data_IF_818997126461
#
_entry.id   IF_818997126461
#
_cell.length_a   1.000
_cell.length_b   1.000
_cell.length_c   1.000
_cell.angle_alpha   90.00
_cell.angle_beta   90.00
_cell.angle_gamma   90.00
#
_symmetry.space_group_name_H-M   'P 1'
#
loop_
_entity.id
_entity.type
_entity.pdbx_description
1 polymer ?
#
# COMPACT_ATOMS: atom_id res chain seq x y z
N UNK A 1 -12.93 -27.62 -10.82
CA UNK A 1 -12.03 -27.63 -10.23
C UNK A 1 -10.42 -26.97 -9.84
N UNK A 2 -10.54 -26.13 -8.29
CA UNK A 2 -9.01 -25.36 -8.55
C UNK A 2 -7.95 -26.37 -7.86
N UNK A 3 -6.84 -26.30 -8.65
CA UNK A 3 -5.32 -27.20 -7.87
C UNK A 3 -4.13 -25.76 -8.38
N UNK A 4 -4.27 -25.21 -7.32
CA UNK A 4 -3.52 -24.38 -7.07
C UNK A 4 -3.09 -23.30 -8.01
N UNK A 5 -2.33 -22.55 -8.31
CA UNK A 5 -2.61 -21.39 -8.99
C UNK A 5 -3.12 -21.55 -10.68
N UNK A 6 -3.90 -22.72 -10.46
CA UNK A 6 -4.38 -23.12 -11.94
C UNK A 6 -5.87 -23.56 -12.07
N UNK A 7 -6.95 -23.23 -13.28
CA UNK A 7 -8.11 -23.37 -13.58
C UNK A 7 -8.45 -24.26 -14.31
N UNK A 8 -9.55 -25.19 -14.50
CA UNK A 8 -9.74 -26.02 -15.26
C UNK A 8 -10.77 -25.67 -16.11
N UNK A 9 -10.15 -25.26 -17.70
CA UNK A 9 -11.94 -24.96 -18.32
C UNK A 9 -12.90 -26.18 -18.59
N UNK A 10 -14.06 -25.68 -18.25
CA UNK A 10 -15.21 -26.22 -18.30
C UNK A 10 -15.78 -26.82 -19.72
N UNK A 11 -15.69 -26.17 -20.60
CA UNK A 11 -15.78 -25.66 -21.68
C UNK A 11 -14.69 -27.21 -22.68
N UNK A 12 -13.47 -27.05 -22.79
CA UNK A 12 -12.38 -27.77 -22.93
C UNK A 12 -11.48 -28.75 -22.47
N UNK A 13 -11.36 -28.57 -20.77
CA UNK A 13 -11.02 -29.54 -19.97
C UNK A 13 -9.18 -28.74 -19.98
N UNK A 14 -8.82 -27.69 -20.52
CA UNK A 14 -7.37 -27.46 -20.65
C UNK A 14 -7.28 -26.45 -19.47
N UNK A 15 -5.79 -26.90 -18.89
CA UNK A 15 -5.37 -26.43 -17.69
C UNK A 15 -4.56 -24.59 -18.10
N UNK A 16 -5.52 -23.63 -17.60
CA UNK A 16 -5.64 -22.12 -17.40
C UNK A 16 -4.60 -21.15 -16.49
N UNK A 17 -4.38 -20.60 -16.24
CA UNK A 17 -4.20 -20.03 -15.34
C UNK A 17 -4.95 -18.87 -14.77
N UNK A 18 -5.11 -19.39 -12.99
CA UNK A 18 -5.65 -18.46 -12.58
C UNK A 18 -6.49 -17.19 -12.68
N UNK A 19 -5.77 -15.91 -12.96
CA UNK A 19 -6.53 -14.81 -13.54
C UNK A 19 -6.79 -14.15 -14.95
N UNK A 20 -6.78 -15.59 -15.56
CA UNK A 20 -6.69 -15.23 -16.99
C UNK A 20 -8.40 -15.56 -16.99
N UNK A 21 -8.72 -14.67 -18.31
CA UNK A 21 -10.40 -14.16 -18.42
C UNK A 21 -10.74 -15.29 -18.89
N UNK A 22 -9.94 -15.62 -20.20
CA UNK A 22 -10.30 -16.47 -21.38
C UNK A 22 -9.60 -17.89 -21.67
N UNK A 23 -9.91 -18.91 -22.00
CA UNK A 23 -9.50 -20.41 -22.09
C UNK A 23 -8.58 -19.81 -22.90
N UNK A 24 -7.23 -20.11 -22.84
CA UNK A 24 -6.16 -20.05 -24.13
C UNK A 24 -6.52 -21.34 -25.57
N UNK A 25 -7.47 -22.30 -25.05
CA UNK A 25 -7.14 -23.37 -26.07
C UNK A 25 -8.96 -22.51 -26.76
N UNK A 26 -9.91 -22.42 -26.20
CA UNK A 26 -11.15 -22.45 -26.65
C UNK A 26 -11.74 -21.30 -26.53
N UNK A 27 -11.14 -19.96 -25.96
CA UNK A 27 -11.39 -18.68 -25.44
C UNK A 27 -12.89 -18.77 -24.66
N UNK A 28 -13.62 -19.66 -24.21
CA UNK A 28 -14.34 -19.79 -23.49
C UNK A 28 -14.49 -18.75 -21.99
N UNK A 29 -14.82 -17.93 -21.54
CA UNK A 29 -15.07 -17.51 -20.42
C UNK A 29 -14.76 -18.36 -19.13
N UNK A 30 -13.41 -18.05 -18.20
CA UNK A 30 -13.07 -19.13 -17.14
C UNK A 30 -13.57 -18.19 -15.98
N UNK A 31 -14.14 -16.76 -16.47
CA UNK A 31 -14.85 -15.88 -14.79
C UNK A 31 -15.35 -15.00 -15.29
N UNK A 32 -15.95 -14.34 -14.46
CA UNK A 32 -17.09 -13.05 -14.57
C UNK A 32 -15.79 -11.92 -14.67
N UNK A 33 -16.03 -10.77 -15.66
CA UNK A 33 -15.33 -10.25 -16.21
C UNK A 33 -15.34 -8.48 -15.06
N UNK A 34 -14.54 -8.11 -14.66
CA UNK A 34 -14.23 -7.17 -13.92
C UNK A 34 -14.08 -6.29 -14.98
N UNK A 35 -14.26 -5.12 -14.56
CA UNK A 35 -13.97 -3.75 -16.29
C UNK A 35 -13.12 -3.14 -15.00
N UNK A 36 -13.82 -2.25 -13.94
CA UNK A 36 -13.51 -1.31 -13.23
C UNK A 36 -13.78 -1.60 -12.01
N UNK A 37 -12.49 -0.94 -10.57
CA UNK A 37 -12.36 -1.47 -9.89
C UNK A 37 -13.42 -0.07 -9.12
N UNK A 38 -14.29 -0.86 -8.24
CA UNK A 38 -15.19 0.38 -7.06
C UNK A 38 -14.44 0.23 -6.15
N UNK A 39 -14.45 1.60 -5.92
CA UNK A 39 -13.27 2.44 -4.81
C UNK A 39 -14.10 2.18 -3.08
N UNK A 40 -15.61 2.43 -3.46
CA UNK A 40 -15.66 1.70 -2.24
C UNK A 40 -16.07 0.66 -1.62
N UNK A 41 -16.63 0.00 -2.97
CA UNK A 41 -16.65 -1.71 -2.43
C UNK A 41 -15.19 -2.32 -2.19
N UNK A 42 -13.90 -1.81 -2.85
CA UNK A 42 -13.04 -1.60 -2.52
C UNK A 42 -12.27 -1.83 -1.38
N UNK A 43 -13.08 -0.73 -0.55
CA UNK A 43 -12.58 0.03 0.47
C UNK A 43 -13.18 -0.76 1.55
N UNK A 44 -14.46 -1.31 1.55
CA UNK A 44 -15.20 -1.85 2.72
C UNK A 44 -14.60 -3.29 2.69
N UNK A 45 -14.23 -3.71 1.55
CA UNK A 45 -13.83 -5.43 0.82
C UNK A 45 -12.62 -5.32 1.83
N UNK A 46 -11.97 -4.28 1.71
CA UNK A 46 -10.41 -4.21 2.58
C UNK A 46 -10.17 -4.87 3.67
N UNK A 47 -11.90 -4.45 4.20
CA UNK A 47 -11.79 -4.09 6.21
C UNK A 47 -12.01 -6.18 6.54
N UNK A 48 -13.18 -6.10 5.68
CA UNK A 48 -13.97 -7.52 6.10
C UNK A 48 -13.40 -8.57 5.09
N UNK A 49 -13.21 -8.42 3.95
CA UNK A 49 -12.42 -9.64 3.10
C UNK A 49 -11.51 -9.79 2.21
N UNK A 50 -10.24 -9.33 3.17
CA UNK A 50 -8.83 -8.63 2.19
C UNK A 50 -8.95 -9.45 0.92
N UNK A 51 -8.32 -10.84 1.17
CA UNK A 51 -8.11 -11.61 0.59
C UNK A 51 -8.92 -11.88 -1.06
N UNK A 52 -10.23 -11.82 -0.68
CA UNK A 52 -11.19 -12.05 -1.87
C UNK A 52 -11.28 -10.24 -2.46
N UNK A 53 -11.31 -9.70 -2.17
CA UNK A 53 -10.93 -8.05 -2.53
C UNK A 53 -9.80 -7.62 -3.25
N UNK A 54 -8.81 -8.71 -2.69
CA UNK A 54 -7.68 -8.01 -3.75
C UNK A 54 -7.70 -8.92 -4.75
N UNK A 55 -8.48 -10.25 -4.58
CA UNK A 55 -8.68 -11.10 -6.12
C UNK A 55 -9.54 -10.35 -6.98
N UNK A 56 -10.48 -9.44 -6.19
CA UNK A 56 -11.14 -8.76 -7.40
C UNK A 56 -10.28 -7.65 -7.93
N UNK A 57 -9.52 -6.99 -7.22
CA UNK A 57 -8.60 -5.69 -7.64
C UNK A 57 -7.79 -6.29 -9.04
N UNK A 58 -7.45 -7.24 -8.85
CA UNK A 58 -6.22 -8.35 -9.65
C UNK A 58 -7.25 -8.76 -10.82
N UNK A 59 -8.11 -8.90 -10.94
CA UNK A 59 -8.58 -9.62 -11.64
C UNK A 59 -9.67 -7.98 -13.01
N UNK A 60 -9.91 -7.22 -11.92
CA UNK A 60 -10.25 -5.94 -12.83
C UNK A 60 -8.76 -5.84 -14.39
N UNK A 61 -9.60 -5.24 -15.17
CA UNK A 61 -9.03 -4.88 -16.27
C UNK A 61 -8.75 -3.53 -16.05
N UNK A 62 -9.35 -2.36 -15.64
CA UNK A 62 -8.61 -0.97 -15.41
C UNK A 62 -8.79 -1.09 -14.02
N UNK A 63 -7.13 0.11 -13.92
CA UNK A 63 -6.71 0.14 -12.48
C UNK A 63 -7.69 1.43 -12.13
N UNK A 64 -8.36 2.33 -12.19
CA UNK A 64 -8.72 3.42 -12.79
C UNK A 64 -8.36 4.87 -11.22
N UNK A 65 -8.28 4.09 -9.95
CA UNK A 65 -7.97 4.62 -8.55
C UNK A 65 -6.58 4.56 -8.40
N UNK A 66 -5.55 4.02 -8.96
CA UNK A 66 -4.16 3.67 -8.69
C UNK A 66 -3.62 5.29 -8.78
N UNK A 67 -3.22 5.72 -9.15
CA UNK A 67 -2.90 7.08 -9.48
C UNK A 67 -3.32 8.04 -8.41
N UNK A 68 -4.62 8.11 -8.29
CA UNK A 68 -5.23 8.87 -6.86
C UNK A 68 -4.39 8.26 -5.68
N UNK A 69 -4.74 6.91 -5.43
CA UNK A 69 -4.50 6.29 -3.61
C UNK A 69 -2.73 6.64 -4.27
N UNK A 70 -2.37 6.20 -4.93
CA UNK A 70 -0.44 6.74 -4.56
C UNK A 70 -0.24 7.84 -4.08
N UNK A 71 -0.79 9.05 -4.67
CA UNK A 71 -0.62 10.41 -4.48
C UNK A 71 -0.95 10.60 -2.84
N UNK A 72 -2.32 10.59 -2.62
CA UNK A 72 -3.08 10.57 -1.22
C UNK A 72 -2.19 10.02 -0.52
N UNK A 73 -1.53 8.59 -0.20
CA UNK A 73 -0.82 7.35 0.05
C UNK A 73 0.47 7.98 0.43
N UNK A 74 1.44 8.72 -0.71
CA UNK A 74 2.48 9.18 -0.35
C UNK A 74 2.41 11.09 0.29
N UNK A 75 1.57 11.47 -0.18
CA UNK A 75 1.24 12.97 1.07
C UNK A 75 1.29 12.06 2.38
N UNK A 76 0.69 11.26 3.12
CA UNK A 76 0.58 10.82 3.85
C UNK A 76 2.26 10.41 4.71
N UNK A 77 2.56 9.58 3.89
CA UNK A 77 3.95 9.35 4.08
C UNK A 77 4.71 10.50 4.03
N UNK A 78 5.06 11.75 3.45
CA UNK A 78 5.19 12.86 3.61
C UNK A 78 4.95 13.29 5.34
N UNK A 79 4.46 13.43 5.56
CA UNK A 79 3.56 13.54 7.36
C UNK A 79 4.38 12.34 8.08
N UNK A 80 3.90 11.56 8.09
CA UNK A 80 5.22 10.18 8.97
C UNK A 80 6.65 11.06 9.18
N UNK A 81 7.20 11.18 7.66
CA UNK A 81 8.49 11.66 7.78
C UNK A 81 9.03 12.90 8.18
N UNK A 82 8.30 13.78 8.53
CA UNK A 82 7.90 15.51 9.08
C UNK A 82 8.10 14.93 10.63
N UNK A 83 6.71 14.23 11.16
CA UNK A 83 7.14 13.60 12.29
C UNK A 83 8.01 13.27 12.55
N UNK A 84 8.54 12.05 12.14
CA UNK A 84 9.53 11.19 12.89
C UNK A 84 10.97 11.90 12.64
N UNK A 85 11.37 12.57 11.55
CA UNK A 85 12.84 13.13 11.43
C UNK A 85 12.43 14.17 12.79
N UNK A 86 11.76 15.35 13.37
CA UNK A 86 12.00 15.92 14.36
C UNK A 86 11.68 15.26 15.34
N UNK A 87 11.19 13.95 15.63
CA UNK A 87 11.45 13.03 17.24
C UNK A 87 12.97 12.13 16.94
N UNK A 88 13.50 12.23 16.18
CA UNK A 88 14.79 11.50 15.81
C UNK A 88 16.22 12.59 15.89
N UNK A 89 16.12 13.93 15.53
CA UNK A 89 17.10 14.61 15.32
C UNK A 89 16.60 15.60 16.11
N UNK A 90 17.58 16.30 17.36
CA UNK A 90 17.71 17.40 18.14
C UNK A 90 17.58 18.94 17.47
N UNK A 91 18.22 18.89 16.07
CA UNK A 91 18.16 19.73 15.30
C UNK A 91 17.16 20.79 15.04
N UNK A 92 16.95 21.82 14.87
CA UNK A 92 16.31 23.33 14.21
C UNK A 92 15.93 22.38 12.32
N UNK A 93 15.39 21.29 11.89
CA UNK A 93 15.01 21.45 11.02
C UNK A 93 13.72 22.25 10.57
N UNK A 94 14.22 23.61 10.00
CA UNK A 94 13.57 24.33 9.52
C UNK A 94 12.96 24.01 8.40
N UNK A 95 12.02 23.64 7.74
CA UNK A 95 10.66 23.49 6.91
C UNK A 95 11.06 24.62 5.95
N UNK A 96 12.24 25.40 5.57
CA UNK A 96 12.38 26.74 4.61
C UNK A 96 11.48 26.56 2.83
N UNK A 97 11.52 25.47 2.98
CA UNK A 97 10.67 25.14 1.39
C UNK A 97 10.16 23.78 1.81
N UNK A 98 8.62 24.07 2.57
CA UNK A 98 7.49 22.59 3.13
C UNK A 98 7.40 21.87 1.27
N UNK A 99 7.04 22.96 0.34
CA UNK A 99 6.22 22.64 -0.81
C UNK A 99 7.42 21.61 -1.70
N UNK A 100 8.63 21.79 -1.64
CA UNK A 100 9.92 21.38 -2.19
C UNK A 100 9.69 19.76 -1.27
N UNK A 101 9.92 20.00 0.11
CA UNK A 101 10.07 18.77 0.95
C UNK A 101 8.75 17.86 0.55
N UNK A 102 7.55 18.02 0.34
CA UNK A 102 6.39 17.34 -0.29
C UNK A 102 6.71 16.88 -1.53
N UNK A 103 7.42 17.56 -2.67
CA UNK A 103 7.31 17.05 -3.88
C UNK A 103 8.23 15.80 -3.94
N UNK A 104 9.31 16.37 -3.22
CA UNK A 104 10.88 15.53 -3.23
C UNK A 104 10.18 14.17 -2.64
N UNK A 105 9.65 14.36 -1.58
CA UNK A 105 9.30 13.31 -0.77
C UNK A 105 7.99 12.54 -1.25
N UNK A 106 6.94 12.36 -2.08
CA UNK A 106 6.21 12.08 -3.35
C UNK A 106 7.20 11.64 -4.36
N UNK A 107 7.92 12.09 -5.11
CA UNK A 107 8.61 11.67 -6.02
C UNK A 107 9.26 10.43 -5.28
N UNK A 108 9.79 10.40 -4.51
CA UNK A 108 10.87 9.09 -3.47
C UNK A 108 9.93 8.15 -2.94
N UNK A 109 8.80 8.60 -2.90
CA UNK A 109 7.58 7.17 -2.95
C UNK A 109 7.26 6.45 -3.95
N UNK A 110 7.15 7.11 -5.06
CA UNK A 110 6.54 6.84 -6.46
C UNK A 110 7.67 5.87 -6.76
N UNK A 111 8.82 6.62 -6.95
CA UNK A 111 9.88 5.54 -7.33
C UNK A 111 10.11 4.05 -6.72
N UNK A 112 10.02 5.05 -5.14
CA UNK A 112 10.23 3.16 -4.64
C UNK A 112 9.04 2.31 -4.90
N UNK A 113 8.16 2.67 -4.88
CA UNK A 113 6.79 1.47 -4.79
C UNK A 113 6.92 1.33 -6.28
N UNK A 114 7.34 1.74 -7.39
CA UNK A 114 7.58 0.98 -8.86
C UNK A 114 8.71 0.56 -8.66
N UNK A 115 9.85 0.42 -8.30
CA UNK A 115 10.61 -0.04 -7.83
C UNK A 115 10.74 -1.56 -7.20
N UNK A 116 9.56 -1.50 -6.25
CA UNK A 116 8.57 -2.98 -5.32
C UNK A 116 8.30 -2.75 -6.25
N UNK A 117 7.42 -3.07 -6.41
CA UNK A 117 5.96 -3.63 -7.96
C UNK A 117 6.66 -3.89 -8.85
N UNK A 118 8.44 -3.53 -9.49
CA UNK A 118 9.24 -4.42 -10.14
C UNK A 118 9.88 -5.44 -9.80
N UNK A 119 10.15 -5.36 -8.70
CA UNK A 119 10.39 -6.78 -7.64
C UNK A 119 9.49 -7.64 -7.78
N UNK A 120 8.78 -7.46 -7.40
CA UNK A 120 7.46 -8.50 -7.19
C UNK A 120 6.99 -9.31 -8.26
N UNK A 121 7.07 -8.40 -9.49
CA UNK A 121 6.46 -9.35 -10.74
C UNK A 121 7.43 -10.08 -10.76
N UNK A 122 8.89 -9.94 -10.62
CA UNK A 122 9.66 -10.53 -11.33
C UNK A 122 9.70 -12.25 -9.99
N UNK A 123 9.93 -11.58 -8.84
CA UNK A 123 9.31 -12.79 -7.71
C UNK A 123 8.25 -13.31 -7.92
N UNK A 124 7.37 -13.20 -8.77
CA UNK A 124 5.70 -13.57 -9.11
C UNK A 124 5.75 -14.59 -10.46
N UNK A 125 6.46 -13.89 -11.49
CA UNK A 125 7.15 -15.08 -12.33
C UNK A 125 8.21 -16.04 -11.72
N UNK A 126 8.79 -16.05 -10.77
CA UNK A 126 9.64 -17.00 -10.52
C UNK A 126 8.98 -18.10 -9.83
N UNK A 127 8.31 -17.62 -8.79
CA UNK A 127 7.32 -18.26 -8.28
C UNK A 127 6.38 -19.29 -8.78
N UNK A 128 5.80 -19.01 -10.09
CA UNK A 128 4.98 -19.80 -11.16
C UNK A 128 3.89 -19.00 -11.13
N UNK A 129 3.56 -17.74 -11.14
CA UNK A 129 2.24 -17.30 -10.66
C UNK A 129 1.83 -15.93 -12.05
N UNK A 130 1.19 -16.50 -13.03
CA UNK A 130 0.96 -15.36 -13.89
C UNK A 130 0.14 -14.10 -13.33
N UNK A 131 0.76 -12.64 -13.59
CA UNK A 131 0.23 -11.83 -13.14
C UNK A 131 0.73 -10.44 -14.18
N UNK A 132 0.30 -9.43 -14.20
CA UNK A 132 0.76 -8.24 -15.02
C UNK A 132 0.91 -7.20 -13.80
N UNK A 133 2.43 -6.62 -14.63
CA UNK A 133 3.32 -5.93 -13.83
C UNK A 133 2.30 -4.87 -13.00
N UNK A 134 1.18 -4.36 -13.72
CA UNK A 134 0.16 -3.09 -13.63
C UNK A 134 -0.80 -3.79 -12.26
N UNK A 135 -0.56 -5.20 -12.15
CA UNK A 135 -1.64 -5.64 -10.91
C UNK A 135 -0.80 -5.66 -9.58
N UNK A 136 0.48 -6.24 -10.09
CA UNK A 136 1.63 -6.14 -8.58
C UNK A 136 1.56 -4.43 -8.37
N UNK A 137 1.62 -3.48 -8.81
CA UNK A 137 1.40 -2.16 -8.51
C UNK A 137 0.64 -1.73 -7.90
N UNK A 138 -0.96 -2.12 -7.98
CA UNK A 138 -2.36 -2.09 -7.85
C UNK A 138 -2.13 -2.67 -6.73
N UNK A 139 -1.56 -3.83 -6.30
CA UNK A 139 -2.00 -4.58 -4.63
C UNK A 139 -1.22 -3.97 -3.84
N UNK A 140 0.09 -3.47 -4.41
CA UNK A 140 1.19 -2.68 -3.43
C UNK A 140 0.44 -1.48 -2.80
N UNK A 141 -0.20 -0.55 -3.65
CA UNK A 141 -0.93 0.87 -3.67
C UNK A 141 -2.68 0.41 -2.90
N UNK A 142 -2.93 -0.22 -2.96
CA UNK A 142 -3.90 -1.10 -1.99
C UNK A 142 -4.22 -1.16 -0.92
N UNK A 143 -2.50 -1.82 -0.79
CA UNK A 143 -2.27 -1.91 0.81
C UNK A 143 -1.79 -0.76 1.87
N UNK A 144 -1.96 0.32 1.05
CA UNK A 144 -1.86 1.57 1.76
C UNK A 144 -3.02 2.04 1.94
N UNK A 145 -4.01 1.85 1.59
CA UNK A 145 -5.76 2.12 1.86
C UNK A 145 -5.98 2.36 3.21
N UNK A 146 -4.96 2.44 4.28
CA UNK A 146 -5.43 2.19 6.04
C UNK A 146 -4.74 3.59 6.26
N UNK A 147 -3.81 4.12 5.15
CA UNK A 147 -2.90 5.21 5.44
C UNK A 147 -3.75 6.93 4.85
N UNK A 148 -5.01 6.09 4.32
CA UNK A 148 -5.70 7.20 3.73
C UNK A 148 -7.04 7.78 4.76
N UNK A 149 -7.29 6.45 5.41
CA UNK A 149 -8.40 7.35 6.72
C UNK A 149 -7.25 7.90 7.67
N UNK A 150 -5.90 7.50 8.00
CA UNK A 150 -4.75 8.69 8.89
C UNK A 150 -4.83 9.86 8.43
N UNK A 151 -4.75 10.14 6.47
CA UNK A 151 -4.62 11.34 6.67
C UNK A 151 -5.75 12.08 6.28
N UNK A 152 -7.07 11.96 6.14
CA UNK A 152 -8.31 12.55 5.90
C UNK A 152 -9.01 12.17 7.49
N UNK A 153 -8.72 11.35 8.28
CA UNK A 153 -9.42 11.71 9.50
C UNK A 153 -8.54 11.77 10.27
N UNK A 154 -7.20 11.64 10.50
CA UNK A 154 -6.23 11.77 11.63
C UNK A 154 -5.66 13.28 11.38
N UNK A 155 -5.34 13.32 10.22
CA UNK A 155 -4.40 14.19 10.15
C UNK A 155 -4.70 15.96 10.33
N UNK A 156 -6.39 15.97 9.87
CA UNK A 156 -7.04 16.91 10.72
C UNK A 156 -7.30 17.15 11.77
N UNK A 157 -7.55 15.92 12.85
CA UNK A 157 -7.59 16.03 14.10
C UNK A 157 -5.99 16.35 14.87
N UNK A 158 -5.41 15.92 14.06
CA UNK A 158 -3.79 16.46 14.66
C UNK A 158 -3.49 17.64 14.85
N UNK A 159 -3.81 18.19 13.68
CA UNK A 159 -4.07 19.35 13.19
C UNK A 159 -4.35 20.44 14.05
N UNK A 160 -5.82 20.24 14.30
CA UNK A 160 -6.97 20.70 15.26
C UNK A 160 -6.34 20.42 16.62
N UNK A 161 -5.54 19.85 17.24
CA UNK A 161 -5.53 19.66 18.17
C UNK A 161 -3.95 20.26 18.57
N UNK A 162 -2.95 20.52 18.18
CA UNK A 162 -1.32 20.62 17.97
C UNK A 162 -1.47 21.97 17.06
N UNK A 163 -2.02 22.28 15.98
CA UNK A 163 -1.84 23.82 15.50
C UNK A 163 -0.58 23.46 14.66
N UNK A 164 0.57 24.26 14.69
CA UNK A 164 1.46 24.70 13.96
C UNK A 164 2.43 23.59 14.71
N UNK A 165 2.36 23.40 16.26
CA UNK A 165 3.42 22.62 16.99
C UNK A 165 3.44 21.09 16.49
N UNK A 166 2.51 20.40 15.47
CA UNK A 166 2.41 19.44 14.76
C UNK A 166 3.94 19.58 14.17
N UNK A 167 3.87 20.41 12.95
CA UNK A 167 4.77 20.20 12.14
C UNK A 167 6.74 21.00 12.50
N UNK A 168 6.35 21.92 13.63
CA UNK A 168 7.39 22.65 14.45
C UNK A 168 8.40 21.55 15.76
N UNK A 169 7.36 20.89 16.21
CA UNK A 169 7.79 20.20 17.23
C UNK A 169 8.59 20.30 18.29
N UNK A 170 8.10 22.33 18.31
CA UNK A 170 8.34 23.12 19.26
C UNK A 170 7.49 24.21 20.17
N UNK A 171 7.04 23.93 21.19
CA UNK A 171 7.42 22.24 22.07
C UNK A 171 6.39 21.23 21.22
N UNK A 172 7.40 19.79 21.95
CA UNK A 172 7.12 18.81 21.35
C UNK A 172 4.89 19.02 21.68
N UNK A 173 4.48 18.08 20.63
CA UNK A 173 2.82 17.39 20.86
C UNK A 173 2.90 16.35 22.29
N UNK A 174 3.85 15.57 22.97
CA UNK A 174 3.53 15.15 23.75
C UNK A 174 3.45 15.96 25.14
N UNK A 175 4.25 17.19 24.85
CA UNK A 175 3.79 17.95 26.67
C UNK A 175 2.70 18.64 26.17
N UNK A 176 2.58 19.33 25.23
CA UNK A 176 0.95 20.11 24.93
C UNK A 176 -0.12 19.56 25.36
N UNK A 177 -0.48 18.46 24.77
CA UNK A 177 -1.53 17.43 25.32
C UNK A 177 -1.31 15.85 25.07
N UNK A 178 -0.36 15.79 25.98
CA UNK A 178 0.30 14.47 26.29
C UNK A 178 -0.63 13.30 25.63
N UNK A 179 -2.00 12.82 26.55
CA UNK A 179 -3.09 11.73 26.21
C UNK A 179 -3.45 11.42 24.98
N UNK A 180 -4.07 13.00 24.12
CA UNK A 180 -4.05 12.84 22.87
C UNK A 180 -3.22 12.80 22.20
N UNK A 181 -1.09 13.03 22.12
CA UNK A 181 -0.82 12.86 21.37
C UNK A 181 -0.62 11.25 22.03
N UNK A 182 -0.03 10.93 22.60
CA UNK A 182 -0.29 8.72 22.64
C UNK A 182 -1.24 8.31 22.36
N UNK A 183 -2.18 8.99 22.10
CA UNK A 183 -3.67 8.43 21.49
C UNK A 183 -3.43 8.26 19.96
N UNK A 184 -3.31 9.52 19.14
CA UNK A 184 -3.29 9.65 18.37
C UNK A 184 -1.86 8.81 17.54
N UNK A 185 -0.54 8.62 18.14
CA UNK A 185 0.44 7.87 17.86
C UNK A 185 -0.02 6.14 18.01
N UNK A 186 -0.83 5.96 18.87
CA UNK A 186 -1.36 4.71 18.77
C UNK A 186 -2.01 4.05 17.77
N UNK A 187 -3.35 5.32 17.29
CA UNK A 187 -4.13 5.00 16.27
C UNK A 187 -3.20 4.85 14.51
N UNK A 188 -2.28 5.40 14.81
CA UNK A 188 -1.41 5.85 13.53
C UNK A 188 -0.58 4.44 13.51
N UNK A 189 0.05 3.87 14.39
CA UNK A 189 0.89 2.64 14.58
C UNK A 189 -0.10 1.21 14.36
N UNK A 190 -1.60 1.52 14.80
CA UNK A 190 -2.58 0.18 14.25
C UNK A 190 -2.85 0.41 12.77
N UNK A 191 -3.04 2.06 12.41
CA UNK A 191 -3.45 1.74 10.47
C UNK A 191 -2.05 1.72 9.86
N UNK A 192 -1.03 1.85 10.56
CA UNK A 192 0.11 1.13 9.62
C UNK A 192 0.63 -0.10 10.07
N UNK A 193 0.19 -0.77 11.08
CA UNK A 193 0.64 -2.72 11.30
C UNK A 193 -1.22 -3.13 10.15
N UNK A 194 -2.01 -2.42 10.36
CA UNK A 194 -2.62 -2.60 9.23
C UNK A 194 -2.38 -2.79 7.72
N UNK A 195 -1.71 -1.88 7.37
CA UNK A 195 -0.99 -1.46 6.09
C UNK A 195 -0.35 -2.73 5.65
N UNK A 196 0.82 -3.27 6.92
CA UNK A 196 1.53 -4.42 6.90
C UNK A 196 0.87 -6.03 6.47
N UNK A 197 -0.45 -6.03 7.34
CA UNK A 197 -1.15 -7.12 7.21
C UNK A 197 -1.82 -6.87 5.66
N UNK A 198 -2.29 -5.98 5.61
CA UNK A 198 -3.19 -5.80 4.04
C UNK A 198 -1.94 -6.37 2.93
N UNK A 199 -0.67 -5.99 2.99
CA UNK A 199 0.43 -5.98 2.02
C UNK A 199 0.42 -7.87 2.47
N UNK A 200 0.67 -8.42 3.37
CA UNK A 200 0.90 -10.32 3.50
C UNK A 200 -0.70 -10.63 2.98
N UNK A 201 -1.60 -10.26 2.88
CA UNK A 201 -3.13 -10.63 1.94
C UNK A 201 -2.72 -10.29 0.64
N UNK A 202 -2.34 -9.61 0.27
CA UNK A 202 -2.29 -8.90 -1.00
C UNK A 202 -1.27 -10.12 -1.84
N UNK A 203 -0.23 -10.06 -1.30
CA UNK A 203 1.09 -11.30 -1.90
C UNK A 203 0.40 -12.64 -1.49
N UNK A 204 -0.63 -12.73 -0.55
CA UNK A 204 -0.93 -14.26 -0.58
C UNK A 204 -2.19 -14.45 -1.33
N UNK A 205 -2.73 -13.62 -2.06
CA UNK A 205 -3.72 -13.47 -3.10
C UNK A 205 -3.06 -14.18 -4.35
N UNK A 206 -1.64 -13.42 -4.72
CA UNK A 206 -0.91 -13.60 -5.60
C UNK A 206 -0.03 -14.99 -5.39
N UNK A 207 0.63 -15.43 -4.51
CA UNK A 207 1.73 -16.18 -4.20
C UNK A 207 0.81 -17.62 -3.96
N UNK A 208 -0.46 -17.98 -3.19
CA UNK A 208 -1.02 -19.03 -3.15
C UNK A 208 -0.06 -19.14 -1.03
N UNK A 209 0.94 -19.13 -0.75
CA UNK A 209 1.80 -19.23 -0.04
C UNK A 209 1.76 -18.52 1.28
N UNK A 210 1.66 -18.75 2.44
CA UNK A 210 1.71 -17.66 3.89
C UNK A 210 2.84 -17.17 4.01
N UNK A 211 3.77 -18.74 4.02
CA UNK A 211 5.19 -17.85 5.00
C UNK A 211 5.81 -17.09 4.06
N UNK A 212 5.81 -17.53 2.29
CA UNK A 212 6.24 -16.61 1.80
C UNK A 212 5.71 -15.19 1.62
N UNK A 213 4.53 -14.78 1.16
CA UNK A 213 3.80 -13.67 1.28
C UNK A 213 4.09 -12.97 2.32
N UNK A 214 4.35 -13.31 4.05
CA UNK A 214 5.21 -12.83 4.75
C UNK A 214 5.71 -11.98 4.93
N UNK A 215 7.11 -12.71 3.87
CA UNK A 215 8.05 -12.81 4.37
C UNK A 215 8.81 -11.65 2.84
N UNK A 216 7.57 -11.46 2.30
CA UNK A 216 7.81 -10.46 0.90
C UNK A 216 6.86 -9.30 1.55
N UNK A 217 5.97 -9.27 1.92
CA UNK A 217 5.53 -7.84 3.24
C UNK A 217 6.07 -7.40 4.12
N UNK A 218 7.04 -7.84 4.87
CA UNK A 218 7.96 -7.88 6.17
C UNK A 218 8.90 -7.06 4.89
N UNK A 219 9.66 -7.49 4.39
CA UNK A 219 11.07 -6.87 2.95
C UNK A 219 10.18 -5.63 2.64
N UNK A 220 9.27 -5.60 2.10
CA UNK A 220 8.58 -3.89 1.45
C UNK A 220 8.79 -3.46 2.04
N UNK A 221 7.64 -3.63 3.53
CA UNK A 221 7.49 -2.85 4.99
C UNK A 221 8.97 -2.24 4.93
N UNK A 222 9.85 -3.26 5.54
CA UNK A 222 11.24 -2.38 5.86
C UNK A 222 12.20 -1.64 5.02
N UNK A 223 12.22 -2.13 3.62
CA UNK A 223 12.80 -1.37 2.60
C UNK A 223 12.17 0.15 2.61
N UNK A 224 10.38 -0.05 2.29
CA UNK A 224 9.95 1.43 2.14
C UNK A 224 10.01 2.42 3.42
N UNK A 225 9.86 1.91 5.09
CA UNK A 225 10.02 2.61 5.76
C UNK A 225 11.72 3.24 6.20
N UNK A 226 12.54 2.23 5.77
CA UNK A 226 13.76 2.62 5.63
C UNK A 226 14.70 3.74 4.52
N UNK A 227 14.01 3.43 3.29
CA UNK A 227 14.52 4.07 2.52
C UNK A 227 13.83 5.33 2.06
N UNK A 228 13.09 5.44 2.88
CA UNK A 228 12.23 7.19 3.34
C UNK A 228 13.04 7.96 4.24
N UNK A 229 13.31 6.92 5.41
CA UNK A 229 13.89 7.49 6.04
C UNK A 229 15.31 8.20 5.88
N UNK A 230 16.18 6.82 5.44
CA UNK A 230 17.97 7.19 4.58
C UNK A 230 17.93 8.04 3.85
N UNK A 231 17.01 7.87 2.23
CA UNK A 231 17.33 9.25 1.41
C UNK A 231 17.42 10.28 1.69
N UNK A 232 16.68 10.54 2.62
CA UNK A 232 16.51 12.20 3.15
C UNK A 232 17.97 12.48 4.46
N UNK A 233 18.56 11.59 4.55
CA UNK A 233 19.32 11.52 5.46
C UNK A 233 20.35 12.41 4.65
N UNK A 234 20.44 11.98 3.74
CA UNK A 234 21.63 12.01 2.86
C UNK A 234 21.28 13.63 2.03
N UNK A 235 20.30 13.74 1.86
CA UNK A 235 19.85 14.94 1.02
C UNK A 235 18.70 16.71 2.30
#
# INVERSE_FOLDING_TARGET
MKKGNKIICSSCGEFNALYRLNCSNCSSFLRERVVNIDLWASIWGLFYAPVETFKKIVFAEHKNFIIFILILSGTKIFFHEVFFRKLLSEGEFEVANISLSLISSLISFIVIILLLALFNYYLYIISKSEIRYKDSLTILIYSFMPQLFSLFILAPVEYALFGKFWFTFNPSPFFIKETAAYMIVGIEGVLLLWSLLLMIFANYTVTGRKILSIIIALFEFLLLFSALFYLKFLF
#
